data_IF_015462625117
#
_entry.id   IF_015462625117
#
_cell.length_a   1.000
_cell.length_b   1.000
_cell.length_c   1.000
_cell.angle_alpha   90.00
_cell.angle_beta   90.00
_cell.angle_gamma   90.00
#
_symmetry.space_group_name_H-M   'P 1'
#
loop_
_entity.id
_entity.type
_entity.pdbx_description
1 polymer ?
#
# COMPACT_ATOMS: atom_id res chain seq x y z
N UNK A 1 -64.82 -41.15 22.16
CA UNK A 1 -64.44 -41.98 23.52
C UNK A 1 -63.05 -42.99 22.90
N UNK A 2 -61.86 -41.87 23.75
CA UNK A 2 -61.34 -41.96 24.88
C UNK A 2 -59.90 -43.16 24.57
N UNK A 3 -58.99 -42.22 24.55
CA UNK A 3 -57.99 -41.90 25.30
C UNK A 3 -56.60 -41.49 24.60
N UNK A 4 -56.37 -40.32 24.37
CA UNK A 4 -55.48 -39.50 25.17
C UNK A 4 -53.78 -40.22 25.72
N UNK A 5 -53.15 -39.60 25.35
CA UNK A 5 -52.24 -39.12 26.17
C UNK A 5 -51.05 -38.31 25.46
N UNK A 6 -50.78 -37.16 25.97
CA UNK A 6 -49.47 -36.25 25.69
C UNK A 6 -48.37 -36.60 25.75
N UNK A 7 -46.92 -36.56 25.08
CA UNK A 7 -45.69 -35.92 25.09
C UNK A 7 -44.93 -35.00 24.71
N UNK A 8 -44.15 -34.06 25.56
CA UNK A 8 -43.84 -32.31 25.48
C UNK A 8 -42.77 -32.04 25.86
N UNK A 9 -41.42 -32.48 25.27
CA UNK A 9 -40.39 -32.34 25.67
C UNK A 9 -39.36 -31.07 24.66
N UNK A 10 -39.39 -30.20 26.42
CA UNK A 10 -38.32 -28.61 25.53
C UNK A 10 -37.34 -29.60 26.09
N UNK A 11 -36.55 -28.55 24.99
CA UNK A 11 -34.67 -28.82 25.41
C UNK A 11 -34.77 -26.78 25.30
N UNK A 12 -34.37 -26.79 26.67
CA UNK A 12 -33.11 -25.74 27.44
C UNK A 12 -31.79 -26.15 27.79
N UNK A 13 -30.90 -25.84 26.82
CA UNK A 13 -29.52 -26.08 27.59
C UNK A 13 -29.25 -24.93 27.00
N UNK A 14 -28.49 -24.00 27.63
CA UNK A 14 -27.48 -22.83 27.49
C UNK A 14 -26.70 -23.35 28.57
N UNK A 15 -25.44 -23.89 28.39
CA UNK A 15 -24.14 -24.25 29.25
C UNK A 15 -23.43 -23.20 29.59
N UNK A 16 -23.37 -22.54 30.06
CA UNK A 16 -21.72 -21.64 30.05
C UNK A 16 -20.77 -22.83 30.64
N UNK A 17 -19.55 -22.51 30.13
CA UNK A 17 -18.31 -23.19 30.06
C UNK A 17 -17.30 -22.02 29.85
N UNK A 18 -16.93 -21.53 31.44
CA UNK A 18 -16.02 -21.21 31.58
C UNK A 18 -14.78 -22.07 31.97
N UNK A 19 -13.67 -21.34 32.01
CA UNK A 19 -12.11 -22.17 32.24
C UNK A 19 -12.10 -23.19 31.06
N UNK A 20 -10.61 -23.11 30.46
CA UNK A 20 -9.80 -24.27 30.34
C UNK A 20 -8.43 -23.41 30.28
N UNK A 21 -7.31 -23.11 31.00
CA UNK A 21 -6.12 -22.73 31.63
C UNK A 21 -4.83 -22.41 30.06
N UNK A 22 -4.42 -21.53 30.44
CA UNK A 22 -2.97 -21.33 30.71
C UNK A 22 -2.04 -20.54 29.30
N UNK A 23 -2.09 -19.35 29.82
CA UNK A 23 -0.80 -18.57 28.58
C UNK A 23 0.17 -19.14 29.02
N UNK A 24 0.63 -19.63 27.90
CA UNK A 24 2.76 -20.05 27.21
C UNK A 24 2.60 -18.64 27.55
N UNK A 25 3.52 -17.92 27.41
CA UNK A 25 4.30 -16.62 27.19
C UNK A 25 4.72 -17.04 26.31
N UNK A 26 5.21 -16.03 24.79
CA UNK A 26 6.04 -16.11 24.08
C UNK A 26 7.65 -15.75 24.57
N UNK A 27 8.72 -16.35 24.18
CA UNK A 27 10.21 -16.04 24.85
C UNK A 27 10.43 -14.70 24.82
N UNK A 28 11.14 -14.49 25.40
CA UNK A 28 12.14 -12.85 25.99
C UNK A 28 13.39 -13.53 25.15
N UNK A 29 13.55 -12.73 24.21
CA UNK A 29 15.12 -13.21 23.76
C UNK A 29 15.51 -11.81 24.87
N UNK A 30 16.48 -12.50 25.59
CA UNK A 30 17.57 -12.33 26.69
C UNK A 30 18.78 -11.36 25.57
N UNK A 31 19.10 -10.19 25.05
CA UNK A 31 20.16 -9.91 24.23
C UNK A 31 20.92 -9.03 25.68
N UNK A 32 22.12 -9.96 26.30
CA UNK A 32 23.18 -9.70 26.65
C UNK A 32 24.03 -8.83 25.79
N UNK A 33 24.17 -7.51 25.86
CA UNK A 33 25.10 -6.37 25.35
C UNK A 33 26.23 -6.81 26.85
N UNK A 34 27.51 -7.59 26.43
CA UNK A 34 28.66 -7.43 26.84
C UNK A 34 29.55 -5.76 26.06
N UNK A 35 29.26 -4.87 27.97
CA UNK A 35 30.22 -3.31 27.71
C UNK A 35 31.33 -4.26 27.93
N UNK A 36 32.43 -3.80 26.59
CA UNK A 36 33.90 -3.15 26.81
C UNK A 36 34.12 -2.12 26.37
N UNK A 37 34.61 -1.14 27.54
CA UNK A 37 35.28 0.12 27.31
C UNK A 37 36.68 0.10 26.78
N UNK A 38 36.67 0.91 25.52
CA UNK A 38 37.68 1.58 25.29
C UNK A 38 37.55 3.30 24.77
N UNK A 39 37.42 4.51 25.89
CA UNK A 39 38.43 5.81 25.81
C UNK A 39 39.01 5.77 25.13
N UNK A 40 38.85 6.39 23.90
CA UNK A 40 39.99 7.18 23.23
C UNK A 40 39.23 8.44 23.03
N UNK A 41 40.06 9.66 23.74
CA UNK A 41 39.74 10.70 23.53
C UNK A 41 40.26 10.93 22.32
N UNK A 42 40.21 12.22 21.35
CA UNK A 42 40.38 12.54 19.73
C UNK A 42 40.09 14.43 20.33
N UNK A 43 41.07 14.90 20.42
CA UNK A 43 40.44 16.50 20.71
C UNK A 43 40.29 16.88 18.97
N UNK A 44 38.83 17.47 19.34
CA UNK A 44 38.68 18.51 17.42
C UNK A 44 39.16 19.60 17.58
N UNK A 45 39.97 20.21 16.91
CA UNK A 45 40.27 21.34 16.93
C UNK A 45 39.35 22.10 16.09
N UNK A 46 38.91 22.88 16.13
CA UNK A 46 38.03 23.98 15.43
C UNK A 46 39.33 24.87 14.39
N UNK A 47 39.28 24.52 13.11
CA UNK A 47 39.62 25.62 12.50
C UNK A 47 38.63 26.13 11.08
N UNK A 48 38.30 27.30 11.68
CA UNK A 48 37.34 27.83 10.58
C UNK A 48 38.51 28.30 9.23
N UNK A 49 38.11 28.00 8.17
CA UNK A 49 38.33 29.21 7.34
C UNK A 49 37.84 28.18 5.47
N UNK A 50 37.88 29.11 4.64
CA UNK A 50 38.18 28.18 3.03
C UNK A 50 36.89 28.81 2.10
N UNK A 51 35.75 29.30 1.59
CA UNK A 51 34.86 29.79 0.92
C UNK A 51 35.25 28.87 -0.57
N UNK A 52 34.97 28.17 -1.23
CA UNK A 52 35.09 27.99 -2.73
C UNK A 52 33.43 27.98 -2.96
N UNK A 53 33.09 28.92 -3.85
CA UNK A 53 32.05 29.01 -4.98
C UNK A 53 31.87 27.91 -5.86
N UNK A 54 31.01 26.66 -5.86
CA UNK A 54 30.88 25.92 -6.52
C UNK A 54 29.45 25.99 -7.69
N UNK A 55 30.20 26.53 -8.52
CA UNK A 55 29.29 26.93 -10.19
C UNK A 55 28.29 25.88 -10.21
N UNK A 56 26.91 26.48 -9.61
CA UNK A 56 25.62 25.73 -10.02
C UNK A 56 25.35 25.07 -11.08
N UNK A 57 24.57 24.23 -10.95
CA UNK A 57 23.53 23.39 -12.43
C UNK A 57 22.84 25.02 -12.54
N UNK A 58 22.93 25.39 -14.10
CA UNK A 58 21.97 26.28 -14.66
C UNK A 58 20.26 25.64 -14.63
N UNK A 59 18.89 26.11 -14.69
CA UNK A 59 17.79 25.72 -14.81
C UNK A 59 17.35 25.43 -16.06
N UNK A 60 18.84 25.35 -16.85
CA UNK A 60 18.26 24.84 -18.39
C UNK A 60 19.24 23.07 -18.36
N UNK A 61 20.32 23.33 -17.63
CA UNK A 61 20.84 21.52 -17.20
C UNK A 61 19.86 21.02 -16.27
N UNK A 62 18.65 21.54 -15.71
CA UNK A 62 17.80 20.65 -15.18
C UNK A 62 16.32 20.47 -16.11
N UNK A 63 15.95 20.90 -16.92
CA UNK A 63 15.55 20.73 -17.84
C UNK A 63 16.06 19.81 -19.03
N UNK A 64 16.86 19.96 -19.54
CA UNK A 64 17.50 19.04 -20.41
C UNK A 64 17.77 18.17 -19.87
N UNK A 65 18.05 17.08 -18.47
CA UNK A 65 17.64 16.10 -18.02
C UNK A 65 16.03 15.97 -17.88
N UNK A 66 15.31 16.79 -17.89
CA UNK A 66 13.73 16.31 -17.76
C UNK A 66 13.24 16.38 -18.98
N UNK A 67 14.05 16.12 -20.39
CA UNK A 67 13.48 16.16 -21.81
C UNK A 67 14.12 14.46 -22.31
N UNK A 68 15.08 14.33 -21.58
CA UNK A 68 15.71 12.87 -21.74
C UNK A 68 15.02 11.76 -21.07
N UNK A 69 14.38 10.84 -21.54
CA UNK A 69 14.00 9.69 -20.64
C UNK A 69 14.47 9.50 -19.73
N UNK A 70 14.25 9.32 -18.35
CA UNK A 70 14.96 8.98 -17.03
C UNK A 70 14.92 7.36 -17.19
N UNK A 71 16.40 7.22 -17.44
CA UNK A 71 16.96 6.14 -17.28
C UNK A 71 17.46 6.56 -15.40
N UNK A 72 16.81 5.87 -14.48
CA UNK A 72 17.56 5.35 -13.10
C UNK A 72 18.22 4.62 -13.22
N UNK A 73 19.40 4.49 -12.76
CA UNK A 73 20.69 3.79 -12.50
C UNK A 73 20.36 2.31 -11.62
N UNK A 74 21.12 2.24 -11.11
CA UNK A 74 20.97 0.60 -10.26
C UNK A 74 20.45 0.99 -9.55
N UNK A 75 19.05 0.40 -8.83
CA UNK A 75 18.20 0.25 -8.13
C UNK A 75 18.61 -1.01 -7.09
N UNK A 76 18.26 -0.51 -5.90
CA UNK A 76 17.76 -1.31 -4.45
C UNK A 76 16.47 -1.80 -3.96
N UNK A 77 16.47 -3.24 -4.52
CA UNK A 77 14.85 -3.66 -4.22
C UNK A 77 14.96 -4.32 -2.95
N UNK A 78 14.03 -4.01 -1.94
CA UNK A 78 13.44 -4.87 -0.71
C UNK A 78 11.92 -5.45 -1.03
N UNK A 79 11.81 -6.45 -0.77
CA UNK A 79 10.75 -7.47 -1.06
C UNK A 79 9.84 -7.71 0.41
N UNK A 80 8.37 -7.02 0.01
CA UNK A 80 7.78 -6.89 1.32
C UNK A 80 6.35 -7.69 1.11
N UNK A 81 6.31 -8.24 0.29
CA UNK A 81 5.04 -9.21 0.07
C UNK A 81 5.03 -10.57 -1.16
N UNK A 82 5.14 -12.08 -0.77
CA UNK A 82 4.74 -12.60 -1.79
C UNK A 82 5.84 -13.45 -2.67
N UNK A 83 6.00 -14.42 -3.37
CA UNK A 83 7.45 -14.88 -4.45
C UNK A 83 6.70 -14.32 -5.51
N UNK A 84 7.35 -14.07 -6.33
CA UNK A 84 7.44 -12.93 -7.36
C UNK A 84 7.43 -13.35 -8.94
N UNK A 85 7.57 -12.54 -9.80
CA UNK A 85 8.03 -13.05 -10.81
C UNK A 85 9.76 -13.30 -11.24
N UNK A 86 10.33 -12.96 -10.35
CA UNK A 86 11.53 -12.76 -9.83
C UNK A 86 11.71 -13.58 -8.83
N UNK A 87 10.63 -14.13 -7.95
CA UNK A 87 10.58 -15.65 -6.88
C UNK A 87 11.84 -14.76 -6.04
N UNK A 88 11.49 -13.59 -5.37
CA UNK A 88 12.63 -13.23 -4.11
C UNK A 88 11.30 -13.59 -3.04
N UNK A 89 12.63 -13.66 -1.65
CA UNK A 89 11.81 -13.50 -0.61
C UNK A 89 12.04 -12.19 0.07
N UNK A 90 11.17 -12.16 1.18
CA UNK A 90 11.09 -11.06 2.26
C UNK A 90 12.28 -10.83 2.78
N UNK A 91 12.95 -9.58 2.61
CA UNK A 91 14.23 -9.62 3.07
C UNK A 91 15.73 -9.80 2.31
N UNK A 92 15.06 -10.30 0.66
CA UNK A 92 16.07 -10.13 -0.07
C UNK A 92 16.58 -8.76 -1.00
N UNK A 93 17.45 -8.47 -0.70
CA UNK A 93 17.60 -7.12 -1.40
C UNK A 93 17.86 -7.34 -3.05
N UNK A 94 17.68 -6.90 -4.12
CA UNK A 94 18.54 -6.85 -5.70
C UNK A 94 18.64 -6.04 -6.24
N UNK A 95 19.47 -5.74 -7.00
CA UNK A 95 20.01 -4.96 -8.24
C UNK A 95 19.09 -4.93 -9.60
N UNK A 96 18.80 -4.20 -10.09
CA UNK A 96 18.26 -3.75 -11.21
C UNK A 96 18.01 -2.50 -12.05
N UNK A 97 17.74 -2.65 -13.18
CA UNK A 97 18.02 -0.93 -14.39
C UNK A 97 15.88 -1.32 -14.62
N UNK A 98 15.52 -0.18 -14.25
CA UNK A 98 14.12 0.70 -14.29
C UNK A 98 14.10 1.70 -15.05
N UNK A 99 13.49 1.61 -16.46
CA UNK A 99 13.39 2.27 -17.54
C UNK A 99 11.79 2.97 -17.57
N UNK A 100 11.26 4.11 -17.48
CA UNK A 100 10.03 4.50 -17.48
C UNK A 100 10.25 6.07 -18.43
N UNK A 101 9.15 6.41 -18.80
CA UNK A 101 8.85 7.72 -19.19
C UNK A 101 7.92 8.58 -18.06
N UNK A 102 8.70 9.46 -17.63
CA UNK A 102 8.30 10.42 -16.42
C UNK A 102 7.13 11.20 -16.91
N UNK A 103 6.62 12.08 -17.77
CA UNK A 103 5.80 12.38 -18.46
C UNK A 103 4.62 11.56 -18.95
N UNK A 104 4.68 10.34 -19.25
CA UNK A 104 3.46 9.60 -19.40
C UNK A 104 2.86 9.05 -18.09
N UNK A 105 2.18 9.55 -17.22
CA UNK A 105 1.62 9.01 -16.44
C UNK A 105 0.37 8.05 -15.99
N UNK A 106 0.22 7.07 -15.93
CA UNK A 106 -0.92 6.29 -15.99
C UNK A 106 -2.19 6.40 -15.31
N UNK A 107 -1.73 6.77 -14.14
CA UNK A 107 -2.59 7.27 -12.83
C UNK A 107 -2.29 8.27 -11.78
N UNK A 108 -3.34 8.96 -11.60
CA UNK A 108 -2.82 9.55 -10.50
C UNK A 108 -3.88 10.00 -9.16
N UNK A 109 -3.50 9.48 -8.02
CA UNK A 109 -3.99 9.71 -7.05
C UNK A 109 -3.94 10.84 -6.17
N UNK A 110 -4.73 10.96 -5.10
CA UNK A 110 -4.21 12.38 -4.26
C UNK A 110 -3.20 12.62 -3.62
N UNK A 111 -2.34 11.74 -3.42
CA UNK A 111 -0.62 11.68 -3.02
C UNK A 111 -0.06 10.72 -3.89
N UNK A 112 0.31 10.50 -4.92
CA UNK A 112 0.32 9.62 -5.45
C UNK A 112 0.02 9.87 -6.63
N UNK A 113 1.43 9.72 -7.97
CA UNK A 113 1.24 9.11 -9.42
C UNK A 113 1.75 7.66 -9.91
N UNK A 114 0.96 7.34 -10.84
CA UNK A 114 1.52 6.01 -11.26
C UNK A 114 2.22 5.66 -12.70
N UNK A 115 3.43 5.59 -13.07
CA UNK A 115 3.48 5.03 -14.39
C UNK A 115 4.06 3.80 -14.72
N UNK A 116 3.61 3.75 -15.68
CA UNK A 116 4.47 2.49 -16.21
C UNK A 116 5.40 2.19 -16.59
N UNK A 117 6.36 1.55 -15.82
CA UNK A 117 7.87 0.96 -15.93
C UNK A 117 8.32 -0.16 -16.46
N UNK A 118 9.45 -0.53 -17.19
CA UNK A 118 10.12 -1.77 -17.63
C UNK A 118 10.57 -2.04 -16.47
N UNK A 119 11.23 -3.15 -15.76
CA UNK A 119 12.30 -3.34 -14.81
C UNK A 119 13.10 -4.73 -15.18
N UNK A 120 14.18 -5.38 -15.17
CA UNK A 120 14.98 -6.00 -15.78
C UNK A 120 16.30 -6.65 -14.13
N UNK A 121 15.99 -7.89 -13.85
CA UNK A 121 17.40 -7.48 -13.17
C UNK A 121 18.96 -7.89 -13.85
N UNK A 122 18.87 -7.74 -14.91
CA UNK A 122 20.19 -7.81 -15.75
C UNK A 122 20.64 -6.53 -16.24
N UNK A 123 21.29 -5.57 -15.48
CA UNK A 123 22.12 -4.41 -15.43
C UNK A 123 22.82 -4.50 -16.63
N UNK A 124 23.12 -5.54 -16.96
CA UNK A 124 24.16 -5.23 -18.56
C UNK A 124 23.31 -4.92 -19.64
N UNK A 125 22.14 -5.06 -19.65
CA UNK A 125 21.52 -4.85 -21.18
C UNK A 125 20.26 -3.91 -21.31
N UNK A 126 20.36 -3.09 -22.08
CA UNK A 126 18.96 -2.37 -22.63
C UNK A 126 17.73 -3.05 -22.03
N UNK A 127 17.08 -2.72 -20.93
CA UNK A 127 15.22 -3.43 -20.77
C UNK A 127 14.41 -3.35 -22.00
N UNK A 128 14.74 -2.83 -23.09
CA UNK A 128 14.17 -3.18 -24.81
C UNK A 128 14.88 -4.87 -25.27
N UNK A 129 16.00 -5.05 -24.63
CA UNK A 129 16.73 -5.86 -25.18
C UNK A 129 16.17 -7.27 -23.96
N UNK A 130 16.24 -7.26 -22.94
CA UNK A 130 15.95 -8.01 -21.87
C UNK A 130 14.78 -8.88 -21.84
N UNK A 131 14.40 -10.23 -22.02
CA UNK A 131 13.28 -10.67 -22.27
C UNK A 131 13.19 -11.06 -21.11
N UNK A 132 13.24 -10.99 -20.19
CA UNK A 132 13.19 -11.39 -18.73
C UNK A 132 12.72 -10.13 -17.83
N UNK A 133 12.48 -8.68 -18.52
CA UNK A 133 11.70 -7.82 -18.52
C UNK A 133 10.67 -7.76 -18.12
N UNK A 134 9.83 -6.81 -17.05
CA UNK A 134 8.71 -7.45 -16.83
C UNK A 134 7.87 -5.84 -16.66
N UNK A 135 6.79 -5.12 -17.06
CA UNK A 135 5.99 -4.23 -16.87
C UNK A 135 5.36 -4.03 -15.58
N UNK A 136 5.69 -2.81 -15.09
CA UNK A 136 5.05 -2.96 -13.73
C UNK A 136 4.60 -1.80 -13.78
N UNK A 137 3.64 -0.94 -12.28
CA UNK A 137 3.51 0.11 -12.08
C UNK A 137 4.38 0.65 -11.29
N UNK A 138 5.10 1.77 -11.24
CA UNK A 138 5.60 2.39 -10.74
C UNK A 138 5.32 3.67 -10.13
N UNK A 139 4.95 3.74 -8.34
CA UNK A 139 4.11 4.81 -7.09
C UNK A 139 5.50 5.54 -7.43
N UNK A 140 4.89 6.89 -7.41
CA UNK A 140 5.99 8.35 -6.73
C UNK A 140 5.07 9.15 -6.18
N UNK A 141 5.37 9.38 -4.58
CA UNK A 141 4.52 10.22 -3.49
C UNK A 141 5.10 11.78 -3.52
N UNK A 142 3.60 12.59 -3.30
CA UNK A 142 4.19 13.72 -4.03
C UNK A 142 3.46 14.58 -2.77
N UNK A 143 3.84 15.42 -2.29
CA UNK A 143 2.95 16.50 -1.40
C UNK A 143 1.39 17.03 -2.04
N UNK A 144 0.69 16.85 -1.14
CA UNK A 144 -0.42 17.40 -1.61
C UNK A 144 -0.56 18.68 -1.84
N UNK A 145 -1.43 19.71 -2.28
CA UNK A 145 -1.42 20.71 -2.47
C UNK A 145 -2.05 21.37 -1.46
N UNK A 146 -1.57 22.49 -0.19
CA UNK A 146 -2.25 22.88 0.50
C UNK A 146 -3.36 23.48 -0.07
N UNK A 147 -4.69 22.86 0.51
CA UNK A 147 -5.97 23.28 0.03
C UNK A 147 -5.56 24.49 0.96
N UNK A 148 -6.18 25.81 0.27
CA UNK A 148 -6.36 26.82 1.39
C UNK A 148 -7.82 26.87 1.69
N UNK A 149 -7.78 27.21 2.78
CA UNK A 149 -9.05 26.67 3.67
C UNK A 149 -10.24 27.38 3.18
N UNK A 150 -11.04 26.44 2.55
CA UNK A 150 -12.69 26.83 1.88
C UNK A 150 -13.03 28.43 2.87
N UNK A 151 -13.06 29.60 2.24
CA UNK A 151 -13.41 30.37 2.86
C UNK A 151 -14.90 29.99 3.09
N UNK A 152 -15.75 29.78 4.65
CA UNK A 152 -16.92 29.43 4.65
C UNK A 152 -18.02 30.34 4.33
N UNK A 153 -18.70 30.25 3.26
CA UNK A 153 -19.24 31.40 2.94
C UNK A 153 -20.85 30.53 3.56
N UNK A 154 -21.06 31.71 4.70
CA UNK A 154 -22.09 31.81 5.81
C UNK A 154 -23.66 31.48 5.14
N UNK A 155 -24.31 30.33 6.13
CA UNK A 155 -25.77 29.73 6.12
C UNK A 155 -26.48 30.67 5.84
N UNK A 156 -26.92 30.51 4.37
CA UNK A 156 -28.19 31.14 3.58
C UNK A 156 -28.39 30.78 1.73
N UNK A 157 -27.41 30.06 1.53
CA UNK A 157 -27.37 29.39 0.19
C UNK A 157 -28.39 28.24 -0.08
N UNK A 158 -28.80 27.97 -0.46
CA UNK A 158 -29.91 26.87 -0.80
C UNK A 158 -29.57 26.45 -1.93
N UNK A 159 -28.14 25.87 -2.32
CA UNK A 159 -27.42 25.38 -3.35
C UNK A 159 -28.04 23.49 -2.97
N UNK A 160 -28.91 22.76 -4.05
CA UNK A 160 -29.01 21.30 -4.21
C UNK A 160 -27.54 20.74 -3.91
N UNK A 161 -26.95 19.55 -3.43
CA UNK A 161 -25.64 19.41 -3.15
C UNK A 161 -25.19 18.65 -4.75
N UNK A 162 -24.82 19.21 -5.29
CA UNK A 162 -23.81 18.67 -6.73
C UNK A 162 -23.30 17.70 -6.27
N UNK A 163 -23.27 16.53 -6.95
CA UNK A 163 -22.11 14.96 -6.41
C UNK A 163 -21.42 16.11 -7.14
N UNK A 164 -19.82 16.11 -6.41
CA UNK A 164 -18.51 16.87 -6.44
C UNK A 164 -18.21 15.88 -7.80
N UNK A 165 -17.96 16.48 -8.91
CA UNK A 165 -17.16 16.03 -10.03
C UNK A 165 -15.52 15.65 -9.54
N UNK A 166 -15.22 14.47 -10.21
CA UNK A 166 -13.82 13.99 -9.36
C UNK A 166 -12.75 15.24 -9.76
N UNK A 167 -11.76 15.39 -8.92
CA UNK A 167 -10.70 16.37 -9.50
C UNK A 167 -10.51 16.21 -10.34
N UNK A 168 -10.26 17.40 -11.30
CA UNK A 168 -8.93 17.49 -12.19
C UNK A 168 -7.44 16.97 -12.05
N UNK A 169 -7.01 16.04 -12.50
CA UNK A 169 -5.45 15.54 -11.99
C UNK A 169 -4.55 16.65 -12.27
N UNK A 170 -3.52 16.81 -11.14
CA UNK A 170 -2.48 18.23 -11.63
C UNK A 170 -1.47 17.91 -12.39
N UNK A 171 -1.26 18.94 -13.48
CA UNK A 171 0.06 18.69 -14.34
C UNK A 171 1.13 18.09 -13.31
N UNK A 172 1.63 17.19 -14.13
CA UNK A 172 3.02 16.51 -13.66
C UNK A 172 3.82 17.40 -13.60
N UNK A 173 3.73 18.47 -14.02
CA UNK A 173 5.25 19.70 -13.89
C UNK A 173 4.85 20.43 -12.76
N UNK A 174 3.35 20.34 -12.43
CA UNK A 174 3.02 21.07 -11.20
C UNK A 174 3.10 19.98 -9.89
N UNK A 175 3.40 19.06 -9.77
CA UNK A 175 3.21 18.36 -8.54
C UNK A 175 4.50 18.49 -7.56
N UNK A 176 4.64 18.61 -6.48
CA UNK A 176 5.88 18.93 -5.92
C UNK A 176 5.69 17.18 -5.25
N UNK A 177 7.08 17.08 -5.29
CA UNK A 177 7.74 15.79 -4.82
C UNK A 177 8.05 15.84 -3.02
N UNK A 178 7.98 14.49 -2.63
CA UNK A 178 8.60 14.77 -0.95
C UNK A 178 10.09 14.82 -1.07
N UNK A 179 11.22 15.48 -0.29
CA UNK A 179 12.32 15.61 0.09
C UNK A 179 13.09 14.00 -0.02
N UNK A 180 13.74 13.48 -1.18
CA UNK A 180 13.77 12.19 -0.43
C UNK A 180 14.26 11.77 0.37
N UNK A 181 14.66 11.62 1.51
CA UNK A 181 14.98 11.44 3.03
C UNK A 181 13.20 10.92 3.42
N UNK A 182 11.97 12.30 3.61
CA UNK A 182 11.08 12.00 3.49
C UNK A 182 10.15 10.77 2.55
N UNK A 183 10.51 10.89 1.23
CA UNK A 183 9.93 10.09 0.66
C UNK A 183 10.28 8.87 0.64
N UNK A 184 11.27 8.23 1.36
CA UNK A 184 11.51 6.98 1.79
C UNK A 184 10.34 6.47 2.96
N UNK A 185 10.36 7.61 3.87
CA UNK A 185 9.09 7.25 4.69
C UNK A 185 8.01 7.09 4.41
N UNK A 186 7.26 8.23 3.72
CA UNK A 186 6.31 7.37 2.53
C UNK A 186 5.77 6.41 2.14
N UNK A 187 7.07 6.00 1.37
CA UNK A 187 6.85 4.45 0.32
C UNK A 187 7.00 3.44 1.34
N UNK A 188 7.61 3.80 2.49
CA UNK A 188 7.73 2.77 3.76
C UNK A 188 6.30 2.18 3.88
N UNK A 189 5.79 3.56 4.22
CA UNK A 189 4.25 3.84 4.88
C UNK A 189 3.08 2.75 3.73
N UNK A 190 3.46 3.39 2.81
CA UNK A 190 2.55 2.74 1.12
C UNK A 190 3.17 1.16 1.42
N UNK A 191 4.29 0.59 1.27
CA UNK A 191 5.08 -0.58 1.48
C UNK A 191 4.50 -1.23 2.10
N UNK A 192 4.19 -0.74 3.57
CA UNK A 192 3.30 -1.33 5.00
C UNK A 192 2.21 -1.59 4.75
N UNK A 193 1.36 -0.44 3.97
CA UNK A 193 -0.08 -0.79 4.02
C UNK A 193 -0.18 -1.77 3.14
N UNK A 194 0.24 -2.17 2.38
CA UNK A 194 0.11 -3.31 0.65
C UNK A 194 0.32 -4.24 1.92
N UNK A 195 0.88 -4.49 2.58
CA UNK A 195 1.71 -5.34 3.52
C UNK A 195 0.74 -6.34 4.32
N UNK A 196 -0.09 -5.37 5.06
CA UNK A 196 -1.17 -5.87 6.13
C UNK A 196 -2.36 -5.49 4.94
N UNK A 197 -2.47 -5.22 4.14
CA UNK A 197 -4.10 -5.34 3.32
C UNK A 197 -3.75 -6.91 3.11
N UNK A 198 -2.62 -7.38 2.36
CA UNK A 198 -2.48 -8.73 1.76
C UNK A 198 -2.89 -9.37 2.89
N UNK A 199 -2.32 -9.63 4.27
CA UNK A 199 -2.57 -10.30 5.36
C UNK A 199 -3.85 -10.48 5.71
N UNK A 200 -4.66 -9.35 5.34
CA UNK A 200 -5.98 -9.37 5.70
C UNK A 200 -7.35 -9.51 5.01
N UNK A 201 -6.52 -9.50 3.47
CA UNK A 201 -7.10 -10.72 2.60
C UNK A 201 -7.31 -11.98 2.31
N UNK A 202 -6.06 -12.50 3.11
CA UNK A 202 -5.73 -13.74 3.50
C UNK A 202 -6.60 -14.38 4.48
N UNK A 203 -6.92 -13.60 5.41
CA UNK A 203 -7.10 -14.00 6.96
C UNK A 203 -8.77 -14.24 6.37
N UNK A 204 -9.62 -13.41 5.69
CA UNK A 204 -10.47 -13.28 5.25
C UNK A 204 -11.16 -14.97 4.32
N UNK A 205 -9.82 -15.17 3.28
CA UNK A 205 -10.09 -16.38 2.39
C UNK A 205 -9.89 -17.38 3.56
N UNK A 206 -8.60 -17.36 4.85
CA UNK A 206 -9.17 -18.67 5.69
C UNK A 206 -10.03 -18.62 6.16
N UNK A 207 -11.03 -17.80 6.74
CA UNK A 207 -12.38 -17.43 7.27
C UNK A 207 -13.30 -18.40 6.59
N UNK A 208 -13.40 -18.10 5.43
CA UNK A 208 -14.35 -19.04 4.58
C UNK A 208 -13.49 -20.25 4.55
N UNK A 209 -12.76 -20.80 3.64
CA UNK A 209 -12.69 -22.18 3.95
C UNK A 209 -12.26 -22.96 5.46
N UNK A 210 -12.25 -22.39 6.52
CA UNK A 210 -12.77 -23.05 7.41
C UNK A 210 -14.00 -22.97 7.93
N UNK A 211 -15.00 -21.75 7.03
CA UNK A 211 -16.29 -21.95 7.54
C UNK A 211 -16.85 -23.38 6.58
N UNK A 212 -16.29 -23.55 4.69
CA UNK A 212 -16.68 -24.41 4.61
C UNK A 212 -16.50 -26.29 4.60
N UNK A 213 -15.23 -25.89 5.43
CA UNK A 213 -14.74 -27.35 6.22
C UNK A 213 -15.77 -27.63 7.44
N UNK A 214 -16.09 -26.68 8.30
CA UNK A 214 -16.78 -26.62 9.42
C UNK A 214 -18.16 -27.26 9.21
N UNK A 215 -18.87 -26.72 7.89
CA UNK A 215 -20.18 -27.09 7.34
C UNK A 215 -20.69 -28.23 6.42
N UNK A 216 -19.26 -28.92 5.96
CA UNK A 216 -19.49 -29.69 4.93
C UNK A 216 -20.35 -29.35 3.67
N UNK A 217 -20.35 -28.49 3.43
CA UNK A 217 -20.53 -27.79 2.39
C UNK A 217 -20.02 -26.71 1.81
N UNK A 218 -19.83 -26.77 0.55
CA UNK A 218 -19.46 -25.78 -0.75
C UNK A 218 -20.97 -24.55 -0.87
N UNK A 219 -20.45 -23.12 -0.49
CA UNK A 219 -21.65 -22.30 -1.03
C UNK A 219 -22.08 -22.85 -2.67
N UNK A 220 -23.28 -22.42 -3.05
CA UNK A 220 -23.58 -22.71 -4.65
C UNK A 220 -23.26 -21.87 -5.70
N UNK A 221 -22.73 -20.81 -4.95
CA UNK A 221 -21.92 -19.67 -6.38
C UNK A 221 -20.83 -19.69 -6.39
N UNK A 222 -19.67 -19.57 -7.22
CA UNK A 222 -18.28 -19.12 -7.04
C UNK A 222 -17.95 -17.71 -6.23
N UNK A 223 -16.80 -18.47 -5.41
CA UNK A 223 -16.48 -17.46 -4.36
C UNK A 223 -15.49 -16.80 -5.23
N UNK A 224 -15.13 -15.43 -5.24
CA UNK A 224 -14.35 -14.43 -5.67
C UNK A 224 -12.64 -14.76 -5.86
N UNK A 225 -11.74 -15.25 -6.43
CA UNK A 225 -10.76 -14.87 -6.09
C UNK A 225 -9.77 -13.52 -6.41
N UNK A 226 -9.59 -12.93 -5.37
CA UNK A 226 -8.80 -11.50 -5.55
C UNK A 226 -7.90 -11.80 -4.63
N UNK A 227 -7.01 -10.74 -5.17
CA UNK A 227 -5.64 -10.64 -4.07
C UNK A 227 -5.03 -8.91 -4.16
N UNK A 228 -4.10 -8.49 -2.81
CA UNK A 228 -3.56 -7.56 -3.52
C UNK A 228 -2.30 -7.96 -4.38
N UNK A 229 -2.02 -7.22 -4.87
CA UNK A 229 -1.09 -6.90 -6.41
C UNK A 229 0.60 -7.28 -5.10
N UNK A 230 1.66 -8.19 -5.39
CA UNK A 230 2.54 -7.82 -5.09
C UNK A 230 3.03 -6.37 -5.03
N UNK A 231 3.99 -5.98 -4.43
CA UNK A 231 4.28 -4.98 -4.25
C UNK A 231 5.82 -4.85 -3.59
N UNK A 232 6.69 -3.89 -3.85
CA UNK A 232 8.20 -3.80 -3.78
C UNK A 232 8.58 -2.12 -3.44
N UNK A 233 9.65 -1.85 -1.97
CA UNK A 233 10.07 -0.80 -1.97
C UNK A 233 11.33 -1.05 -3.33
N UNK A 234 11.26 0.81 -3.32
CA UNK A 234 12.69 0.38 -4.37
C UNK A 234 13.35 1.65 -4.08
N UNK A 235 14.53 1.98 -3.64
CA UNK A 235 15.79 2.83 -3.39
C UNK A 235 16.37 3.15 -5.07
N UNK A 236 16.31 4.15 -5.87
CA UNK A 236 17.27 4.45 -6.41
C UNK A 236 18.38 5.40 -6.52
N UNK A 237 19.52 4.33 -6.85
CA UNK A 237 20.53 5.14 -6.57
C UNK A 237 21.60 5.73 -8.30
N UNK A 238 22.44 6.07 -8.07
CA UNK A 238 23.27 6.70 -9.04
C UNK A 238 24.70 6.83 -8.33
N UNK A 239 25.19 6.64 -9.72
CA UNK A 239 26.97 6.28 -9.42
C UNK A 239 27.18 7.90 -9.26
N UNK A 240 28.13 7.89 -8.55
CA UNK A 240 28.68 8.87 -8.46
C UNK A 240 29.67 9.32 -8.63
N UNK A 241 30.55 9.59 -9.61
CA UNK A 241 31.97 9.11 -10.06
C UNK A 241 32.47 10.61 -9.49
N UNK A 242 32.84 10.34 -7.93
CA UNK A 242 34.19 10.88 -7.38
C UNK A 242 35.00 10.84 -7.36
N UNK A 243 36.20 10.98 -8.37
CA UNK A 243 37.46 10.59 -8.75
C UNK A 243 37.85 9.10 -9.40
N UNK A 244 38.74 9.02 -10.11
CA UNK A 244 39.18 7.71 -10.60
C UNK A 244 39.43 7.24 -9.22
N UNK A 245 38.53 5.82 -9.55
CA UNK A 245 38.37 5.05 -8.17
C UNK A 245 37.62 4.93 -6.81
N UNK A 246 36.96 5.78 -7.20
CA UNK A 246 36.08 6.05 -6.03
C UNK A 246 34.20 6.05 -6.55
N UNK A 247 33.96 4.54 -6.43
CA UNK A 247 32.66 4.70 -7.16
C UNK A 247 31.73 4.38 -5.45
N UNK A 248 31.11 6.13 -5.03
CA UNK A 248 30.56 6.31 -4.45
C UNK A 248 28.63 5.97 -4.67
N UNK A 249 27.55 5.68 -4.40
CA UNK A 249 26.50 5.99 -4.72
C UNK A 249 25.56 6.79 -3.78
N UNK A 250 25.07 7.54 -4.88
CA UNK A 250 23.83 8.92 -4.29
C UNK A 250 22.74 8.31 -5.02
N UNK A 251 22.04 8.42 -2.90
CA UNK A 251 20.17 8.28 -3.36
C UNK A 251 19.57 8.96 -4.24
N UNK A 252 18.65 8.75 -4.69
CA UNK A 252 17.96 9.68 -6.04
C UNK A 252 16.63 9.93 -5.37
N UNK A 253 15.96 8.82 -4.67
CA UNK A 253 14.47 8.42 -4.58
C UNK A 253 14.07 7.10 -4.23
N UNK A 254 12.69 7.42 -3.27
CA UNK A 254 12.44 5.99 -3.55
C UNK A 254 10.96 5.73 -4.24
N UNK A 255 10.59 4.61 -4.44
CA UNK A 255 9.35 4.01 -5.47
C UNK A 255 8.49 2.90 -4.71
N UNK A 256 7.53 2.96 -4.52
CA UNK A 256 6.34 1.64 -4.80
C UNK A 256 6.43 0.99 -5.90
N UNK A 257 7.04 0.02 -6.40
CA UNK A 257 6.82 -0.69 -7.40
C UNK A 257 5.95 -1.97 -7.06
N UNK A 258 4.66 -1.99 -8.52
CA UNK A 258 3.83 -3.28 -8.13
C UNK A 258 3.35 -3.56 -9.21
N UNK A 259 2.79 -5.10 -9.58
CA UNK A 259 1.96 -5.44 -10.17
C UNK A 259 1.28 -4.67 -11.51
N UNK A 260 1.62 -4.66 -12.72
CA UNK A 260 0.91 -3.32 -13.26
C UNK A 260 -0.22 -4.62 -14.23
N UNK A 261 -1.73 -3.85 -13.59
CA UNK A 261 -2.79 -4.17 -13.96
C UNK A 261 -3.24 -3.20 -15.68
N UNK A 262 -3.53 -4.33 -15.90
CA UNK A 262 -3.30 -4.20 -17.73
C UNK A 262 -5.34 -3.52 -17.59
N UNK A 263 -5.45 -2.81 -18.48
CA UNK A 263 -6.91 -2.81 -18.61
C UNK A 263 -7.50 -3.26 -19.49
N UNK A 264 -7.14 -3.88 -20.93
CA UNK A 264 -7.72 -4.33 -21.72
C UNK A 264 -8.68 -5.36 -21.30
N UNK A 265 -8.39 -6.21 -20.21
CA UNK A 265 -9.48 -7.18 -20.05
C UNK A 265 -10.53 -7.06 -18.93
N UNK A 266 -10.20 -5.90 -18.45
CA UNK A 266 -11.17 -4.90 -17.60
C UNK A 266 -11.05 -3.46 -17.23
N UNK A 267 -11.85 -3.10 -16.83
CA UNK A 267 -11.45 -1.80 -16.72
C UNK A 267 -11.02 -1.54 -15.15
N UNK A 268 -9.95 -0.21 -14.33
CA UNK A 268 -9.80 -0.29 -13.36
C UNK A 268 -11.19 -0.29 -12.56
N UNK A 269 -11.80 -0.71 -11.45
CA UNK A 269 -12.97 -0.14 -10.83
C UNK A 269 -12.77 0.30 -9.38
N UNK A 270 -12.89 1.64 -8.90
CA UNK A 270 -13.22 1.15 -7.69
C UNK A 270 -14.25 0.55 -7.10
N UNK A 271 -14.27 -0.31 -5.93
CA UNK A 271 -15.80 -1.22 -5.68
C UNK A 271 -15.99 -0.42 -4.66
N UNK A 272 -15.14 -0.02 -3.12
CA UNK A 272 -15.66 0.49 -2.04
C UNK A 272 -14.52 1.70 -1.77
N UNK A 273 -15.04 2.92 -1.24
CA UNK A 273 -14.49 4.05 -0.43
C UNK A 273 -14.04 3.96 0.48
N UNK A 274 -12.85 4.90 0.90
CA UNK A 274 -12.75 4.92 2.42
C UNK A 274 -13.44 5.79 3.27
N UNK A 275 -14.70 6.56 2.61
CA UNK A 275 -15.54 7.24 3.48
C UNK A 275 -16.51 6.21 3.93
N UNK A 276 -17.24 5.28 3.19
CA UNK A 276 -18.51 3.84 3.51
C UNK A 276 -17.99 2.90 3.13
N UNK A 277 -18.51 1.89 3.70
CA UNK A 277 -18.54 0.32 3.93
C UNK A 277 -19.57 -0.13 3.04
N UNK A 278 -19.85 0.45 1.87
CA UNK A 278 -21.24 -0.13 1.27
C UNK A 278 -20.44 0.06 -0.59
N UNK A 279 -20.87 -0.73 -1.55
CA UNK A 279 -21.00 -1.14 -2.40
C UNK A 279 -21.08 0.51 -3.35
N UNK A 280 -19.94 1.09 -4.47
CA UNK A 280 -19.65 2.02 -5.63
C UNK A 280 -20.98 1.47 -6.31
N UNK A 281 -20.22 0.33 -7.04
CA UNK A 281 -21.34 0.14 -7.86
C UNK A 281 -23.08 0.00 -8.09
N UNK A 282 -23.42 0.15 -9.34
CA UNK A 282 -25.19 -0.08 -8.96
C UNK A 282 -25.18 -1.93 -9.52
N UNK A 283 -26.55 -2.20 -8.22
CA UNK A 283 -26.52 -3.59 -8.66
C UNK A 283 -26.51 -4.35 -10.09
N UNK A 284 -26.69 -3.25 -11.20
CA UNK A 284 -26.78 -3.62 -12.30
C UNK A 284 -25.68 -3.79 -12.98
N UNK A 285 -24.65 -3.34 -12.66
CA UNK A 285 -23.15 -3.63 -12.82
C UNK A 285 -22.72 -4.88 -12.68
N UNK A 286 -21.93 -5.81 -13.84
CA UNK A 286 -21.72 -6.91 -13.83
C UNK A 286 -20.74 -7.14 -13.18
N UNK A 287 -19.94 -6.51 -12.22
CA UNK A 287 -18.87 -6.33 -11.19
C UNK A 287 -19.49 -6.15 -9.81
N UNK A 288 -21.40 -5.87 -9.69
CA UNK A 288 -21.84 -5.54 -8.39
C UNK A 288 -21.44 -6.94 -7.72
N UNK A 289 -21.78 -7.84 -7.97
CA UNK A 289 -21.24 -9.02 -6.77
C UNK A 289 -19.49 -9.39 -6.20
N UNK A 290 -18.62 -8.83 -7.28
CA UNK A 290 -17.69 -8.66 -6.74
C UNK A 290 -17.53 -7.27 -5.30
N UNK A 291 -18.10 -5.74 -5.93
CA UNK A 291 -18.05 -5.52 -4.80
C UNK A 291 -19.01 -5.82 -3.31
N UNK A 292 -19.72 -6.25 -3.16
CA UNK A 292 -20.88 -7.19 -2.03
C UNK A 292 -19.72 -8.08 -1.63
N UNK A 293 -19.28 -8.91 -2.40
CA UNK A 293 -17.73 -9.65 -1.27
C UNK A 293 -16.91 -9.19 -0.87
N UNK A 294 -16.61 -7.75 -1.40
CA UNK A 294 -15.33 -6.99 -0.88
C UNK A 294 -16.16 -6.35 0.55
N UNK A 295 -17.39 -5.87 0.55
CA UNK A 295 -17.91 -5.58 2.05
C UNK A 295 -17.94 -6.67 2.74
N UNK A 296 -18.23 -8.14 2.28
CA UNK A 296 -18.47 -8.92 3.05
C UNK A 296 -16.89 -9.52 3.35
N UNK A 297 -15.23 -9.58 2.91
CA UNK A 297 -14.51 -9.59 3.01
C UNK A 297 -13.99 -8.37 4.31
N UNK A 298 -14.78 -7.21 4.31
CA UNK A 298 -14.33 -6.33 5.51
C UNK A 298 -15.17 -6.31 6.69
N UNK A 299 -16.37 -7.05 6.54
CA UNK A 299 -17.26 -7.02 7.70
C UNK A 299 -16.23 -8.51 8.36
N UNK A 300 -15.88 -9.33 7.93
CA UNK A 300 -14.93 -10.82 8.47
C UNK A 300 -13.54 -10.40 9.06
N UNK A 301 -12.85 -8.92 8.30
CA UNK A 301 -11.88 -8.53 9.01
C UNK A 301 -12.04 -7.31 10.07
N UNK A 302 -13.59 -6.96 10.15
CA UNK A 302 -13.46 -6.44 11.31
C UNK A 302 -13.71 -7.82 12.32
N UNK A 303 -14.84 -8.36 12.36
CA UNK A 303 -14.84 -9.45 13.29
C UNK A 303 -13.65 -10.10 14.14
N UNK A 304 -12.56 -10.60 12.75
CA UNK A 304 -11.53 -11.20 13.33
C UNK A 304 -10.54 -10.54 13.83
N UNK A 305 -10.48 -9.22 13.91
CA UNK A 305 -9.52 -8.26 14.31
C UNK A 305 -10.36 -7.76 15.82
N UNK A 306 -11.24 -8.49 16.26
CA UNK A 306 -12.53 -7.79 16.94
C UNK A 306 -12.52 -6.06 17.18
N UNK A 307 -12.60 -5.83 15.63
CA UNK A 307 -12.88 -4.55 15.51
C UNK A 307 -11.85 -3.50 15.97
N UNK A 308 -10.59 -3.70 15.72
CA UNK A 308 -9.22 -2.87 15.69
C UNK A 308 -8.68 -2.71 14.75
N UNK A 309 -9.19 -3.59 13.03
CA UNK A 309 -8.26 -2.88 11.87
C UNK A 309 -9.17 -3.61 10.67
N UNK A 310 -9.57 -2.89 9.44
CA UNK A 310 -10.13 -3.64 8.49
C UNK A 310 -9.23 -2.89 7.50
N UNK A 311 -9.65 -3.49 5.76
CA UNK A 311 -9.15 -2.54 5.05
C UNK A 311 -10.56 -1.98 4.44
N UNK A 312 -10.15 -0.82 3.48
CA UNK A 312 -10.88 -0.35 2.86
C UNK A 312 -10.58 0.44 1.31
N UNK A 313 -11.58 0.99 0.76
CA UNK A 313 -10.77 1.55 -0.66
C UNK A 313 -10.63 0.61 -1.40
N UNK A 314 -11.17 -0.26 -1.58
CA UNK A 314 -10.85 -1.66 -2.68
C UNK A 314 -11.12 -0.99 -3.68
N UNK A 315 -9.88 -1.28 -5.02
CA UNK A 315 -9.96 -0.80 -6.20
C UNK A 315 -9.26 -1.22 -6.63
N UNK A 316 -9.42 -1.86 -8.11
CA UNK A 316 -8.50 -2.88 -9.27
C UNK A 316 -8.92 -3.47 -10.55
N UNK A 317 -8.42 -4.32 -10.82
CA UNK A 317 -8.85 -4.39 -12.09
C UNK A 317 -9.92 -6.20 -11.85
N UNK A 318 -9.54 -7.10 -12.31
CA UNK A 318 -10.51 -8.24 -12.72
C UNK A 318 -10.07 -9.36 -11.25
N UNK A 319 -9.13 -9.58 -11.19
CA UNK A 319 -8.66 -10.22 -9.90
C UNK A 319 -7.88 -9.85 -8.66
N UNK A 320 -7.17 -8.45 -9.53
CA UNK A 320 -5.95 -7.75 -8.61
C UNK A 320 -6.54 -7.28 -8.37
N UNK A 321 -6.40 -6.09 -6.76
CA UNK A 321 -6.71 -5.36 -5.85
C UNK A 321 -5.38 -4.34 -5.84
N UNK A 322 -5.24 -3.46 -5.74
CA UNK A 322 -4.38 -2.19 -5.11
C UNK A 322 -4.71 -1.32 -4.68
N UNK A 323 -3.90 0.23 -3.98
CA UNK A 323 -4.09 1.37 -3.47
C UNK A 323 -4.77 0.78 -2.53
N UNK A 324 -4.70 -0.32 -1.07
CA UNK A 324 -5.79 -0.33 -0.51
C UNK A 324 -5.64 0.54 0.76
N UNK A 325 -6.38 1.07 1.61
CA UNK A 325 -7.00 2.04 2.65
C UNK A 325 -6.84 1.31 3.98
N UNK A 326 -6.04 1.63 4.79
CA UNK A 326 -6.43 0.42 6.39
C UNK A 326 -6.94 1.14 7.49
N UNK A 327 -8.21 1.11 7.92
CA UNK A 327 -8.80 1.68 8.90
C UNK A 327 -8.82 0.92 10.28
N UNK A 328 -8.12 2.07 10.66
CA UNK A 328 -8.17 1.83 12.72
C UNK A 328 -8.59 3.05 13.39
N UNK A 329 -9.06 2.72 14.68
CA UNK A 329 -9.28 4.01 15.37
C UNK A 329 -7.94 3.87 16.37
N UNK A 330 -6.91 3.01 16.56
CA UNK A 330 -5.67 2.55 17.40
C UNK A 330 -4.81 4.21 17.45
N UNK A 331 -4.70 4.67 18.32
CA UNK A 331 -3.85 5.89 18.31
C UNK A 331 -2.66 5.33 17.85
N UNK A 332 -2.30 4.17 18.37
CA UNK A 332 -0.91 3.66 18.73
C UNK A 332 -0.57 3.03 17.37
N UNK A 333 -1.30 2.89 16.11
CA UNK A 333 -0.91 2.95 15.00
C UNK A 333 -1.66 4.25 14.41
N UNK A 334 -1.68 5.07 14.83
CA UNK A 334 -1.45 6.29 13.84
C UNK A 334 0.05 6.36 13.60
N UNK A 335 0.38 7.02 11.75
CA UNK A 335 1.24 6.89 11.42
C UNK A 335 1.55 5.89 10.46
N UNK A 336 1.79 4.09 11.36
CA UNK A 336 2.02 3.19 10.59
C UNK A 336 1.55 2.73 9.30
N UNK A 337 0.07 3.44 8.84
CA UNK A 337 -0.30 3.33 7.57
C UNK A 337 -0.53 4.52 6.90
N UNK A 338 -0.68 4.56 5.72
CA UNK A 338 -0.92 5.83 5.03
C UNK A 338 -2.02 6.43 5.49
N UNK A 339 -2.00 7.68 4.36
CA UNK A 339 -2.94 8.97 4.89
C UNK A 339 -3.91 8.56 4.17
N UNK A 340 -5.35 8.99 4.76
CA UNK A 340 -6.64 8.58 4.45
C UNK A 340 -7.52 7.23 5.43
N UNK A 341 -6.75 7.06 6.51
CA UNK A 341 -7.62 6.88 7.71
C UNK A 341 -8.74 7.81 8.07
N UNK A 342 -10.21 7.42 7.92
CA UNK A 342 -11.03 8.62 8.24
C UNK A 342 -11.60 7.96 9.40
N UNK A 343 -11.41 8.49 10.81
CA UNK A 343 -11.87 8.00 12.31
C UNK A 343 -13.28 8.10 11.75
N UNK A 344 -14.02 8.96 11.37
CA UNK A 344 -15.80 8.97 11.22
C UNK A 344 -16.14 7.70 10.54
N UNK A 345 -15.22 7.12 9.48
CA UNK A 345 -15.80 6.22 8.39
C UNK A 345 -15.43 5.24 9.40
N UNK A 346 -14.53 4.73 10.36
CA UNK A 346 -14.32 3.61 11.23
C UNK A 346 -15.73 3.96 12.17
N UNK A 347 -16.04 4.56 12.76
CA UNK A 347 -16.72 4.42 13.96
C UNK A 347 -18.32 4.29 13.33
N UNK A 348 -18.80 4.54 12.20
CA UNK A 348 -20.13 4.15 10.97
C UNK A 348 -19.70 3.00 10.58
N UNK A 349 -18.62 2.06 10.85
CA UNK A 349 -18.67 0.68 10.52
C UNK A 349 -19.89 -0.37 11.03
N UNK A 350 -20.83 -0.86 10.39
CA UNK A 350 -21.87 -1.31 10.88
C UNK A 350 -21.46 -2.73 11.42
N UNK A 351 -21.82 -2.63 12.56
CA UNK A 351 -21.58 -4.36 13.25
C UNK A 351 -22.70 -4.91 13.40
#
# INVERSE_FOLDING_TARGET
MEDSEKETQSLSLFGSSSEINALTQPPQASVTASVSDTTVEHDIETSDEGGEEFEGWTEDNVQAAMLSGGRLGNLNLDVITGELPFSLKPGDTQFGLLEYDHTDAVGQGTFKVTFACWFSLQMLLPVSQDKSARMLALKHVFKPARKKPAIVTLPGSTHTPTTPSPPTPIPLKDLKFWPKHDELMHICAEATTLGWATSLVLTAYDFIENMIKQKGVQPPWPIPQLRMVKGYMCKALSPVTSAPGVTATTYRGAYLLEEFIQGDELPFLKYISNSRAVPLLPPTHKRYKIAEFLCFMQHVQWVETNGIVFMSDFQGGKTLLTDPQIMTHLEKLSGTFCEGNLKAAFHQFPC
#
